data_IF_603560695376
#
_entry.id   IF_603560695376
#
_cell.length_a   1.000
_cell.length_b   1.000
_cell.length_c   1.000
_cell.angle_alpha   90.00
_cell.angle_beta   90.00
_cell.angle_gamma   90.00
#
_symmetry.space_group_name_H-M   'P 1'
#
loop_
_entity.id
_entity.type
_entity.pdbx_description
1 polymer ?
#
# COMPACT_ATOMS: atom_id res chain seq x y z
N UNK A 1 -6.30 -57.59 -17.21
CA UNK A 1 -5.33 -58.37 -16.25
C UNK A 1 -3.96 -58.40 -16.91
N UNK A 2 -2.79 -57.09 -16.34
CA UNK A 2 -1.93 -56.94 -16.91
C UNK A 2 -1.07 -58.35 -16.48
N UNK A 3 0.32 -59.03 -17.50
CA UNK A 3 0.92 -59.94 -17.20
C UNK A 3 1.88 -60.31 -16.30
N UNK A 4 1.60 -59.61 -14.96
CA UNK A 4 2.38 -59.89 -13.62
C UNK A 4 1.21 -60.37 -12.20
N UNK A 5 -0.43 -59.96 -12.30
CA UNK A 5 -0.83 -60.20 -11.62
C UNK A 5 -0.95 -58.78 -10.52
N UNK A 6 -0.64 -57.74 -11.41
CA UNK A 6 -0.82 -56.53 -10.35
C UNK A 6 -2.08 -55.54 -10.87
N UNK A 7 -3.27 -55.40 -9.91
CA UNK A 7 -4.38 -54.74 -10.24
C UNK A 7 -4.01 -53.05 -10.25
N UNK A 8 -4.49 -52.71 -11.44
CA UNK A 8 -4.34 -51.39 -12.09
C UNK A 8 -5.24 -50.42 -11.78
N UNK A 9 -5.40 -49.46 -11.29
CA UNK A 9 -6.51 -48.01 -10.82
C UNK A 9 -6.35 -47.44 -12.06
N UNK A 10 -6.96 -46.97 -13.20
CA UNK A 10 -6.71 -45.93 -13.75
C UNK A 10 -7.93 -44.96 -13.33
N UNK A 11 -7.14 -43.85 -12.87
CA UNK A 11 -8.23 -42.14 -13.01
C UNK A 11 -8.22 -41.65 -14.10
N UNK A 12 -9.68 -41.41 -15.01
CA UNK A 12 -9.49 -40.48 -16.12
C UNK A 12 -10.05 -39.24 -15.70
N UNK A 13 -10.05 -37.91 -16.08
CA UNK A 13 -10.46 -37.16 -14.86
C UNK A 13 -10.64 -35.98 -16.21
N UNK A 14 -11.32 -35.28 -16.69
CA UNK A 14 -11.15 -33.78 -17.34
C UNK A 14 -10.46 -33.11 -16.30
N UNK A 15 -9.76 -32.01 -16.97
CA UNK A 15 -9.34 -30.65 -16.19
C UNK A 15 -9.99 -30.21 -15.54
N UNK A 16 -10.98 -30.13 -15.11
CA UNK A 16 -11.80 -29.61 -13.85
C UNK A 16 -11.68 -30.11 -12.70
N UNK A 17 -11.79 -31.57 -12.87
CA UNK A 17 -11.54 -32.68 -11.72
C UNK A 17 -10.18 -32.98 -11.40
N UNK A 18 -9.28 -32.63 -11.88
CA UNK A 18 -7.80 -32.81 -12.24
C UNK A 18 -7.16 -31.68 -11.28
N UNK A 19 -7.89 -31.13 -11.53
CA UNK A 19 -7.56 -29.44 -10.18
C UNK A 19 -8.12 -29.88 -8.77
N UNK A 20 -8.70 -30.84 -8.45
CA UNK A 20 -9.19 -31.10 -7.04
C UNK A 20 -8.03 -32.55 -6.74
N UNK A 21 -7.59 -32.47 -7.58
CA UNK A 21 -6.27 -33.62 -6.79
C UNK A 21 -5.03 -33.40 -6.45
N UNK A 22 -4.94 -33.84 -5.07
CA UNK A 22 -3.95 -33.38 -4.58
C UNK A 22 -2.88 -34.81 -3.79
N UNK A 23 -1.67 -34.59 -3.97
CA UNK A 23 -0.75 -35.66 -3.90
C UNK A 23 0.73 -35.39 -2.55
N UNK A 24 -0.30 -34.81 -1.66
CA UNK A 24 0.65 -34.21 -0.30
C UNK A 24 1.87 -35.20 -0.18
N UNK A 25 2.94 -34.90 0.56
CA UNK A 25 4.07 -36.23 0.56
C UNK A 25 3.96 -36.27 2.17
N UNK A 26 4.11 -37.49 2.18
CA UNK A 26 4.22 -38.22 3.32
C UNK A 26 5.72 -38.45 3.81
N UNK A 27 6.28 -38.09 4.97
CA UNK A 27 7.87 -38.28 5.01
C UNK A 27 7.98 -39.85 5.77
N UNK A 28 9.09 -40.36 5.38
CA UNK A 28 9.38 -41.38 5.73
C UNK A 28 9.99 -41.43 7.04
N UNK A 29 10.09 -42.69 8.03
CA UNK A 29 10.46 -42.16 9.61
C UNK A 29 12.08 -42.23 9.86
N UNK A 30 11.99 -40.98 9.94
CA UNK A 30 14.13 -40.83 10.66
C UNK A 30 14.63 -40.45 9.51
N UNK A 31 14.23 -39.65 8.23
CA UNK A 31 14.50 -38.57 7.72
C UNK A 31 14.36 -37.54 7.97
N UNK A 32 15.84 -36.64 7.38
CA UNK A 32 15.83 -35.00 7.71
C UNK A 32 15.44 -35.08 6.35
N UNK A 33 14.90 -33.35 5.89
CA UNK A 33 14.34 -33.27 4.59
C UNK A 33 12.82 -33.89 4.06
N UNK A 34 12.07 -33.79 4.71
CA UNK A 34 10.41 -34.41 5.06
C UNK A 34 9.68 -33.71 3.64
N UNK A 35 9.95 -32.32 3.29
CA UNK A 35 9.80 -31.45 2.34
C UNK A 35 10.21 -32.03 1.40
N UNK A 36 11.03 -32.21 0.77
CA UNK A 36 11.41 -32.75 -0.33
C UNK A 36 11.07 -34.06 -1.12
N UNK A 37 10.30 -34.39 -1.60
CA UNK A 37 9.83 -35.39 -2.52
C UNK A 37 10.47 -36.50 -3.56
N UNK A 38 11.76 -35.82 -3.81
CA UNK A 38 12.47 -36.92 -4.57
C UNK A 38 13.45 -37.27 -3.58
N UNK A 39 13.84 -36.63 -2.38
CA UNK A 39 14.63 -37.09 -1.52
C UNK A 39 14.19 -38.66 -0.20
N UNK A 40 12.70 -37.92 -0.08
CA UNK A 40 12.30 -38.67 0.95
C UNK A 40 10.72 -39.51 1.26
N UNK A 41 10.18 -39.08 -0.11
CA UNK A 41 8.81 -39.71 -0.28
C UNK A 41 8.46 -40.66 -0.21
N UNK A 42 7.91 -41.56 1.00
CA UNK A 42 7.76 -42.97 1.02
C UNK A 42 6.27 -44.00 1.09
N UNK A 43 5.28 -42.73 0.48
CA UNK A 43 3.90 -43.73 0.39
C UNK A 43 3.28 -42.74 -0.86
N UNK A 44 2.68 -43.18 -1.88
CA UNK A 44 1.81 -43.02 -2.76
C UNK A 44 0.54 -42.04 -1.83
N UNK A 45 -0.14 -41.05 -1.96
CA UNK A 45 -1.13 -40.77 -1.22
C UNK A 45 -1.76 -39.59 -2.28
N UNK A 46 -3.08 -40.01 -2.65
CA UNK A 46 -4.28 -39.10 -3.44
C UNK A 46 -5.14 -38.92 -2.85
N UNK A 47 -5.78 -37.75 -2.99
CA UNK A 47 -6.45 -36.92 -2.38
C UNK A 47 -7.56 -36.29 -3.37
N UNK A 48 -9.01 -36.61 -3.53
CA UNK A 48 -9.98 -36.03 -4.36
C UNK A 48 -10.37 -34.77 -3.53
N UNK A 49 -11.11 -33.90 -3.95
CA UNK A 49 -11.80 -32.97 -3.60
C UNK A 49 -12.33 -32.00 -2.41
N UNK A 50 -11.24 -31.68 -1.93
CA UNK A 50 -10.92 -30.05 -0.92
C UNK A 50 -10.63 -29.34 -1.96
N UNK A 51 -10.50 -27.83 -1.36
CA UNK A 51 -10.11 -27.09 -2.09
C UNK A 51 -8.47 -26.47 -1.73
N UNK A 52 -7.76 -27.46 -0.88
CA UNK A 52 -6.88 -27.22 -0.98
C UNK A 52 -6.38 -28.68 0.46
N UNK A 53 -5.40 -29.65 0.23
CA UNK A 53 -4.58 -30.14 0.77
C UNK A 53 -3.18 -30.43 1.34
N UNK A 54 -2.90 -29.46 2.13
CA UNK A 54 -1.67 -28.82 2.65
C UNK A 54 -0.70 -29.75 2.88
N UNK A 55 -0.97 -30.51 3.98
CA UNK A 55 -0.07 -31.65 4.64
C UNK A 55 -0.98 -33.03 4.62
N UNK A 56 -0.26 -34.19 5.19
CA UNK A 56 -0.78 -36.06 5.17
C UNK A 56 0.53 -35.99 6.33
N UNK A 57 -0.09 -37.09 7.57
CA UNK A 57 0.85 -37.55 8.09
C UNK A 57 0.24 -39.03 8.38
N UNK A 58 0.70 -40.27 8.40
CA UNK A 58 0.40 -41.41 8.85
C UNK A 58 0.78 -41.78 9.84
N UNK A 59 0.15 -42.03 11.13
CA UNK A 59 0.47 -42.66 12.31
C UNK A 59 -0.43 -43.90 12.63
N UNK A 60 0.57 -44.98 12.71
CA UNK A 60 -0.54 -46.44 12.62
C UNK A 60 -1.49 -46.65 11.54
N UNK A 61 -2.43 -46.52 11.44
CA UNK A 61 -3.68 -46.54 10.45
C UNK A 61 -4.54 -45.62 10.71
N UNK A 62 -3.72 -44.37 11.36
CA UNK A 62 -4.57 -42.92 10.80
C UNK A 62 -3.98 -42.09 10.48
N UNK A 63 -4.44 -41.63 9.03
CA UNK A 63 -4.38 -40.78 7.96
C UNK A 63 -4.64 -39.11 8.46
N UNK A 64 -4.00 -38.55 8.95
CA UNK A 64 -4.18 -36.76 9.42
C UNK A 64 -4.36 -36.12 8.29
N UNK A 65 -5.23 -35.75 7.60
CA UNK A 65 -4.88 -34.13 6.80
C UNK A 65 -4.92 -32.97 7.18
N UNK A 66 -4.77 -31.89 6.45
CA UNK A 66 -4.50 -30.67 6.90
C UNK A 66 -5.16 -29.58 5.59
N UNK A 67 -5.88 -28.55 5.72
CA UNK A 67 -5.99 -28.43 4.39
C UNK A 67 -7.71 -27.37 4.34
N UNK A 68 -8.14 -26.60 3.10
CA UNK A 68 -8.88 -25.65 3.04
C UNK A 68 -10.15 -26.47 2.63
N UNK A 69 -11.65 -25.88 2.77
CA UNK A 69 -12.86 -25.69 2.00
C UNK A 69 -13.11 -24.60 1.71
N UNK A 70 -13.72 -24.79 0.66
CA UNK A 70 -14.58 -23.67 0.17
C UNK A 70 -16.50 -23.57 0.34
N UNK A 71 -16.87 -24.73 -0.05
CA UNK A 71 -18.04 -25.26 0.11
C UNK A 71 -17.83 -26.72 0.20
N UNK A 72 -19.00 -27.56 0.81
CA UNK A 72 -19.36 -28.49 0.50
C UNK A 72 -18.59 -29.52 -0.23
N UNK A 73 -17.69 -30.81 0.05
CA UNK A 73 -17.46 -31.46 -0.89
C UNK A 73 -17.32 -32.90 -0.05
N UNK A 74 -17.28 -33.79 -1.60
CA UNK A 74 -16.79 -35.50 -1.00
C UNK A 74 -15.01 -35.49 -0.98
N UNK A 75 -14.75 -35.54 -0.16
CA UNK A 75 -13.15 -36.01 -0.29
C UNK A 75 -12.98 -37.59 -0.31
N UNK A 76 -12.47 -38.06 -1.34
CA UNK A 76 -12.26 -39.36 -1.22
C UNK A 76 -10.28 -39.32 -1.53
N UNK A 77 -9.81 -40.26 -0.93
CA UNK A 77 -8.71 -40.73 -0.51
C UNK A 77 -8.11 -42.25 -0.62
N UNK A 78 -7.22 -42.13 -1.67
CA UNK A 78 -6.51 -42.82 -2.30
C UNK A 78 -5.49 -43.43 -1.44
N UNK A 79 -5.67 -44.08 -0.12
CA UNK A 79 -4.09 -44.41 0.45
C UNK A 79 -3.14 -46.08 0.60
N UNK A 80 -2.46 -46.42 1.21
CA UNK A 80 -2.28 -47.85 1.68
C UNK A 80 -3.11 -48.29 2.06
N UNK A 81 -3.72 -49.79 1.79
CA UNK A 81 -4.76 -50.50 2.67
C UNK A 81 -4.80 -50.59 4.19
N UNK A 82 -3.46 -49.94 4.58
CA UNK A 82 -3.50 -50.39 6.33
C UNK A 82 -3.95 -48.98 7.21
N UNK A 83 -4.37 -48.13 6.21
CA UNK A 83 -5.03 -46.57 6.78
C UNK A 83 -6.61 -47.40 6.74
N UNK A 84 -7.27 -47.54 7.88
CA UNK A 84 -8.88 -47.29 8.37
C UNK A 84 -9.32 -46.28 8.72
N UNK A 85 -8.95 -45.22 9.58
CA UNK A 85 -9.28 -44.25 10.11
C UNK A 85 -8.20 -42.83 9.03
N UNK A 86 -9.40 -42.14 8.87
CA UNK A 86 -8.65 -40.52 8.57
C UNK A 86 -9.24 -39.31 8.90
N UNK A 87 -8.60 -38.53 9.49
CA UNK A 87 -8.86 -37.26 10.40
C UNK A 87 -8.51 -36.26 8.82
N UNK A 88 -9.67 -34.67 9.23
CA UNK A 88 -9.34 -33.58 8.58
C UNK A 88 -9.45 -32.66 9.51
N UNK A 89 -8.64 -32.00 9.45
CA UNK A 89 -8.25 -30.44 10.27
C UNK A 89 -8.40 -31.03 11.86
N UNK A 90 -7.58 -32.12 12.41
CA UNK A 90 -7.58 -32.85 13.56
C UNK A 90 -9.42 -33.78 13.84
N UNK A 91 -10.04 -33.42 13.17
CA UNK A 91 -11.62 -34.27 13.30
C UNK A 91 -11.26 -35.71 12.31
N UNK A 92 -11.81 -36.65 13.40
CA UNK A 92 -12.05 -37.77 12.73
C UNK A 92 -13.47 -38.30 11.71
N UNK A 93 -13.38 -38.98 11.15
CA UNK A 93 -14.38 -38.32 9.81
C UNK A 93 -14.58 -40.07 9.97
N UNK A 94 -16.30 -39.71 9.58
CA UNK A 94 -16.87 -40.96 8.68
C UNK A 94 -16.67 -41.61 7.86
N UNK A 95 -16.12 -42.68 7.37
CA UNK A 95 -15.93 -42.84 6.26
C UNK A 95 -16.63 -44.38 5.81
N UNK A 96 -16.30 -44.17 4.19
CA UNK A 96 -17.44 -45.17 3.73
C UNK A 96 -16.06 -45.99 2.35
N UNK A 97 -16.08 -47.00 2.24
CA UNK A 97 -15.60 -46.94 1.04
C UNK A 97 -16.36 -47.04 -0.15
N UNK A 98 -15.58 -46.96 -1.32
CA UNK A 98 -15.60 -46.82 -2.45
C UNK A 98 -15.44 -48.47 -3.20
N UNK A 99 -15.73 -48.70 -4.37
CA UNK A 99 -15.98 -49.74 -5.16
C UNK A 99 -14.72 -50.37 -5.45
N UNK A 100 -13.77 -49.16 -5.82
CA UNK A 100 -12.44 -49.34 -6.13
C UNK A 100 -11.41 -49.29 -5.14
N UNK A 101 -11.81 -49.04 -3.37
CA UNK A 101 -11.01 -49.40 -2.69
C UNK A 101 -10.28 -48.14 -2.09
N UNK A 102 -10.68 -47.45 -2.69
CA UNK A 102 -10.31 -45.80 -1.58
C UNK A 102 -11.19 -45.60 -0.61
N UNK A 103 -11.00 -44.44 0.60
CA UNK A 103 -12.10 -44.10 1.45
C UNK A 103 -12.70 -42.96 0.81
N UNK A 104 -13.65 -42.28 1.30
CA UNK A 104 -14.62 -41.78 0.75
C UNK A 104 -15.42 -41.21 2.16
N UNK A 105 -15.43 -39.44 2.03
CA UNK A 105 -16.14 -38.41 3.50
C UNK A 105 -16.48 -37.37 2.90
N UNK A 106 -18.13 -37.02 3.63
CA UNK A 106 -18.53 -35.91 3.50
C UNK A 106 -17.79 -35.13 4.21
N UNK A 107 -17.21 -33.74 3.49
CA UNK A 107 -16.48 -32.34 4.02
C UNK A 107 -17.58 -31.59 4.08
N UNK A 108 -18.35 -30.77 5.47
CA UNK A 108 -18.65 -29.55 5.20
C UNK A 108 -18.11 -28.03 5.38
N UNK A 109 -18.16 -27.60 4.55
CA UNK A 109 -17.75 -26.45 3.81
C UNK A 109 -17.87 -24.91 5.07
N UNK A 110 -17.28 -23.93 5.30
CA UNK A 110 -17.39 -22.79 5.96
C UNK A 110 -18.97 -22.71 5.50
N UNK A 111 -19.42 -21.75 7.65
CA UNK A 111 -20.67 -21.64 7.42
C UNK A 111 -20.67 -20.31 8.09
N UNK A 112 -19.70 -19.82 7.72
CA UNK A 112 -19.25 -18.64 8.39
C UNK A 112 -20.02 -17.20 8.07
N UNK A 113 -20.59 -16.42 8.28
CA UNK A 113 -20.84 -14.93 8.05
C UNK A 113 -20.20 -13.79 8.38
N UNK A 114 -19.15 -13.08 7.97
CA UNK A 114 -18.72 -12.18 8.84
C UNK A 114 -19.49 -10.85 8.70
N UNK A 115 -20.11 -9.88 9.74
CA UNK A 115 -20.00 -8.78 9.95
C UNK A 115 -19.03 -7.88 9.82
N UNK A 116 -19.17 -6.97 8.56
CA UNK A 116 -18.06 -6.03 8.23
C UNK A 116 -18.81 -4.63 8.56
N UNK A 117 -17.71 -3.72 9.16
CA UNK A 117 -18.45 -2.65 9.84
C UNK A 117 -18.69 -1.43 8.07
N UNK A 118 -19.70 -0.95 8.36
CA UNK A 118 -19.86 0.18 7.25
C UNK A 118 -19.01 1.55 7.52
N UNK A 119 -17.78 1.39 6.90
CA UNK A 119 -16.62 2.23 6.69
C UNK A 119 -17.28 3.88 6.83
N UNK A 120 -18.57 4.31 5.94
CA UNK A 120 -19.03 5.72 5.78
C UNK A 120 -19.54 6.03 7.40
N UNK A 121 -20.24 5.05 8.01
CA UNK A 121 -21.04 5.59 9.66
C UNK A 121 -20.13 5.45 10.89
N UNK A 122 -18.61 5.34 10.49
CA UNK A 122 -17.86 5.38 11.33
C UNK A 122 -17.48 6.47 12.36
N UNK A 123 -17.07 6.77 13.68
CA UNK A 123 -16.61 7.71 14.24
C UNK A 123 -15.32 8.26 13.70
N UNK A 124 -15.28 8.71 12.11
CA UNK A 124 -13.63 9.41 11.78
C UNK A 124 -13.44 10.71 12.12
N UNK A 125 -12.01 10.96 12.45
CA UNK A 125 -11.48 12.76 12.60
C UNK A 125 -10.58 12.94 11.82
N UNK A 126 -10.62 14.28 10.87
CA UNK A 126 -10.14 14.69 10.31
C UNK A 126 -9.07 15.84 11.08
N UNK A 127 -7.81 15.88 10.38
CA UNK A 127 -6.63 16.87 10.49
C UNK A 127 -6.00 17.73 9.15
N UNK A 128 -5.84 18.83 8.90
CA UNK A 128 -5.09 18.93 7.83
C UNK A 128 -3.53 18.40 7.98
N UNK A 129 -3.19 17.81 7.13
CA UNK A 129 -1.70 17.35 7.37
C UNK A 129 -0.52 18.08 5.83
N UNK A 130 -0.91 19.63 5.98
CA UNK A 130 -0.23 20.19 5.09
C UNK A 130 0.58 21.71 5.89
N UNK A 131 0.60 21.85 7.00
CA UNK A 131 0.39 23.30 7.64
C UNK A 131 2.10 23.85 7.29
N UNK A 132 2.39 23.20 6.43
CA UNK A 132 4.27 23.69 5.93
C UNK A 132 3.90 25.37 5.24
N UNK A 133 2.16 25.30 4.51
CA UNK A 133 1.84 26.39 3.41
C UNK A 133 1.94 27.47 4.17
N UNK A 134 1.51 27.52 5.25
CA UNK A 134 1.71 28.78 6.77
C UNK A 134 2.57 29.48 6.71
N UNK A 135 3.38 30.91 6.64
CA UNK A 135 4.35 31.39 6.99
C UNK A 135 4.66 31.54 8.32
N UNK A 136 3.83 31.03 9.07
CA UNK A 136 4.29 30.92 10.94
C UNK A 136 4.88 29.36 10.63
N UNK A 137 4.80 28.34 10.08
CA UNK A 137 5.11 26.97 10.20
C UNK A 137 6.35 27.50 10.75
N UNK A 138 6.92 26.58 12.09
CA UNK A 138 8.41 26.37 12.14
C UNK A 138 9.17 24.94 11.51
N UNK A 139 10.23 25.89 10.09
CA UNK A 139 10.68 24.93 10.26
C UNK A 139 12.08 24.02 10.50
N UNK A 140 12.25 24.35 11.79
CA UNK A 140 13.48 24.14 12.38
C UNK A 140 13.99 22.69 12.44
N UNK A 141 12.57 21.95 12.89
CA UNK A 141 12.59 20.58 12.46
C UNK A 141 13.11 19.95 10.95
N UNK A 142 13.31 20.59 9.85
CA UNK A 142 12.88 20.03 8.36
C UNK A 142 14.89 19.85 8.48
N UNK A 143 15.29 19.20 7.61
CA UNK A 143 16.68 19.17 6.92
C UNK A 143 17.18 19.83 6.24
N UNK A 144 18.19 20.99 6.10
CA UNK A 144 18.84 21.76 5.51
C UNK A 144 19.26 20.98 4.58
N UNK A 145 18.35 21.99 3.33
CA UNK A 145 19.12 20.77 1.35
C UNK A 145 20.13 22.20 0.90
N UNK A 146 21.67 21.76 1.98
CA UNK A 146 22.56 22.61 1.75
C UNK A 146 24.02 22.13 1.32
N UNK A 147 23.31 20.79 0.06
CA UNK A 147 24.50 20.24 -0.48
C UNK A 147 24.23 21.06 -1.99
N UNK A 148 26.24 21.16 -2.12
CA UNK A 148 26.44 21.88 -3.56
C UNK A 148 27.19 20.79 -3.77
N UNK A 149 27.02 19.44 -3.82
CA UNK A 149 27.65 18.81 -4.65
C UNK A 149 26.88 17.26 -4.67
N UNK A 150 26.43 16.30 -5.59
CA UNK A 150 26.72 14.99 -5.88
C UNK A 150 27.28 13.65 -6.32
N UNK A 151 26.71 12.58 -5.66
CA UNK A 151 27.28 11.20 -6.33
C UNK A 151 26.92 11.12 -7.53
N UNK A 152 25.15 11.79 -7.48
CA UNK A 152 24.58 11.04 -8.99
C UNK A 152 24.95 11.86 -10.16
N UNK A 153 25.38 10.78 -11.31
CA UNK A 153 25.49 10.73 -12.57
C UNK A 153 24.72 12.11 -13.42
N UNK A 154 23.86 12.28 -12.71
CA UNK A 154 22.73 13.15 -13.58
C UNK A 154 22.66 14.81 -13.01
N UNK A 155 23.60 15.66 -13.59
CA UNK A 155 23.92 17.07 -12.74
C UNK A 155 22.03 17.57 -13.09
N UNK A 156 22.06 18.84 -12.45
CA UNK A 156 20.57 19.36 -12.14
C UNK A 156 20.58 19.97 -13.52
N UNK A 157 19.46 20.27 -14.13
CA UNK A 157 19.09 21.02 -15.34
C UNK A 157 19.34 22.63 -15.31
N UNK A 158 19.26 23.08 -13.94
CA UNK A 158 19.17 24.56 -13.83
C UNK A 158 18.97 24.85 -12.11
N UNK A 159 18.94 25.82 -11.48
CA UNK A 159 19.08 26.48 -10.35
C UNK A 159 20.28 25.87 -8.92
N UNK A 160 21.26 26.61 -8.75
CA UNK A 160 22.20 26.43 -8.38
C UNK A 160 22.55 27.45 -7.04
N UNK A 161 22.89 27.17 -6.10
CA UNK A 161 24.22 26.00 -5.93
C UNK A 161 23.24 24.72 -5.61
N UNK A 162 22.42 24.78 -4.62
CA UNK A 162 21.79 23.57 -4.09
C UNK A 162 21.76 22.35 -4.72
N UNK A 163 21.64 21.13 -4.70
CA UNK A 163 21.54 20.00 -4.93
C UNK A 163 20.00 19.13 -4.24
N UNK A 164 18.79 19.16 -5.09
CA UNK A 164 17.85 19.38 -4.65
C UNK A 164 17.28 17.40 -5.19
N UNK A 165 17.89 16.65 -4.54
CA UNK A 165 17.77 15.40 -4.87
C UNK A 165 17.35 14.70 -3.44
N UNK A 166 16.57 13.73 -3.36
CA UNK A 166 16.14 13.22 -2.02
C UNK A 166 16.84 12.18 -1.52
N UNK A 167 17.99 11.68 -2.46
CA UNK A 167 18.76 10.00 -2.08
C UNK A 167 19.79 11.07 -1.31
N UNK A 168 20.19 12.41 -1.54
CA UNK A 168 21.87 13.07 -1.56
C UNK A 168 21.24 13.75 0.32
N UNK A 169 20.23 13.75 0.29
CA UNK A 169 19.77 13.45 2.04
C UNK A 169 18.90 12.33 2.87
N UNK A 170 19.03 10.76 2.63
CA UNK A 170 18.93 9.75 2.49
C UNK A 170 17.12 9.59 2.56
N UNK A 171 16.63 10.22 1.97
CA UNK A 171 15.25 10.02 1.39
C UNK A 171 14.58 9.36 -0.23
N UNK A 172 13.97 8.49 0.67
CA UNK A 172 14.44 7.36 -0.76
C UNK A 172 12.78 6.72 -0.92
N UNK A 173 11.28 7.38 -0.39
CA UNK A 173 9.87 6.68 -0.61
C UNK A 173 9.26 7.79 -0.21
N UNK A 174 7.53 7.78 -0.76
CA UNK A 174 6.53 8.39 -0.47
C UNK A 174 6.82 9.79 -0.63
N UNK A 175 6.02 10.45 -0.55
CA UNK A 175 5.99 12.25 -0.42
C UNK A 175 6.95 12.59 -0.07
N UNK A 176 7.63 14.11 -1.09
CA UNK A 176 8.51 14.40 -0.56
C UNK A 176 7.85 15.85 -0.51
N UNK A 177 8.83 16.61 0.40
CA UNK A 177 8.22 18.45 0.56
C UNK A 177 9.24 18.91 0.42
N UNK A 178 9.74 20.13 -0.38
CA UNK A 178 10.64 21.12 -0.43
C UNK A 178 10.01 22.45 -0.25
N UNK A 179 11.07 22.73 0.92
CA UNK A 179 10.08 24.34 1.34
C UNK A 179 11.56 25.58 1.53
N UNK A 180 11.47 26.63 0.35
CA UNK A 180 12.17 26.96 -0.09
C UNK A 180 11.77 28.76 0.29
N UNK A 181 12.82 29.71 0.95
CA UNK A 181 12.95 30.94 1.81
C UNK A 181 13.82 32.08 0.97
N UNK A 182 12.45 32.99 0.22
CA UNK A 182 13.20 34.11 -0.60
C UNK A 182 12.97 35.22 0.47
N UNK A 183 13.47 36.36 0.49
CA UNK A 183 13.36 37.66 1.08
C UNK A 183 12.35 39.03 0.41
N UNK A 184 11.62 39.42 0.18
CA UNK A 184 10.99 40.89 -0.56
C UNK A 184 10.97 41.81 0.26
N UNK A 185 10.70 42.77 -0.79
CA UNK A 185 9.95 44.27 -0.01
C UNK A 185 9.91 45.13 -1.23
N UNK A 186 9.16 46.06 -0.81
CA UNK A 186 8.85 47.35 -2.02
C UNK A 186 10.26 47.88 -3.05
N UNK A 187 10.99 47.62 -2.51
CA UNK A 187 12.78 47.97 -3.19
C UNK A 187 13.22 47.11 -4.01
N UNK A 188 12.48 45.64 -3.64
CA UNK A 188 12.96 44.13 -5.09
C UNK A 188 11.72 44.36 -5.96
N UNK A 189 12.52 43.77 -6.95
CA UNK A 189 12.20 43.07 -8.25
C UNK A 189 10.79 41.99 -7.73
N UNK A 190 9.75 42.20 -7.85
CA UNK A 190 8.74 40.90 -7.34
C UNK A 190 9.06 39.73 -8.47
N UNK A 191 9.21 38.53 -8.20
CA UNK A 191 9.28 37.61 -9.36
C UNK A 191 7.94 37.25 -9.35
N UNK A 192 7.82 36.98 -11.22
CA UNK A 192 7.48 37.03 -12.32
C UNK A 192 6.64 35.65 -12.06
N UNK A 193 7.28 34.88 -12.11
CA UNK A 193 6.83 33.17 -11.85
C UNK A 193 7.95 32.44 -10.99
N UNK A 194 8.10 30.80 -10.31
CA UNK A 194 8.20 30.14 -9.89
C UNK A 194 8.30 28.79 -11.07
N UNK A 195 9.65 28.52 -11.36
CA UNK A 195 9.93 28.15 -12.42
C UNK A 195 10.92 26.47 -11.30
N UNK A 196 9.77 25.45 -11.72
CA UNK A 196 10.58 24.06 -11.00
C UNK A 196 10.08 22.76 -11.74
N UNK A 197 11.49 22.50 -12.28
CA UNK A 197 11.82 20.77 -12.65
C UNK A 197 11.38 20.06 -11.78
N UNK A 198 10.35 18.85 -11.58
CA UNK A 198 9.99 17.76 -10.71
C UNK A 198 9.86 16.44 -11.14
N UNK A 199 10.72 15.68 -10.53
CA UNK A 199 11.16 14.30 -10.64
C UNK A 199 10.30 13.31 -9.61
N UNK A 200 9.71 12.60 -10.11
CA UNK A 200 9.02 11.39 -8.82
C UNK A 200 8.66 10.19 -9.28
N UNK A 201 9.14 10.03 -10.50
CA UNK A 201 9.09 8.59 -11.42
C UNK A 201 7.40 8.73 -12.26
N UNK A 202 7.69 7.54 -12.64
CA UNK A 202 5.97 7.95 -13.46
C UNK A 202 5.13 7.89 -13.44
N UNK A 203 4.09 8.82 -13.10
CA UNK A 203 2.74 9.11 -12.67
C UNK A 203 2.59 9.53 -11.43
N UNK A 204 3.98 10.29 -11.49
CA UNK A 204 3.96 11.11 -10.11
C UNK A 204 3.02 12.44 -10.25
N UNK A 205 2.76 12.62 -9.11
CA UNK A 205 2.40 14.19 -9.25
C UNK A 205 3.20 15.07 -8.14
N UNK A 206 2.82 16.69 -8.34
CA UNK A 206 3.74 17.61 -7.73
C UNK A 206 2.45 18.92 -7.13
N UNK A 207 2.31 19.81 -6.52
CA UNK A 207 1.58 20.93 -6.49
C UNK A 207 2.65 21.95 -5.33
N UNK A 208 2.32 23.26 -5.98
CA UNK A 208 3.11 24.45 -5.33
C UNK A 208 2.32 25.67 -5.00
N UNK A 209 2.61 25.91 -3.56
CA UNK A 209 2.33 26.79 -2.95
C UNK A 209 3.60 28.03 -2.82
N UNK A 210 2.95 28.93 -3.06
CA UNK A 210 3.78 30.40 -2.51
C UNK A 210 2.77 30.83 -1.43
N UNK A 211 3.57 31.19 -0.04
CA UNK A 211 3.25 31.08 1.60
C UNK A 211 1.85 30.06 1.34
N UNK A 212 0.56 30.68 1.39
CA UNK A 212 -1.00 29.86 1.75
C UNK A 212 -1.46 29.87 0.07
N UNK A 213 -1.01 30.82 -0.79
CA UNK A 213 -1.13 30.74 -2.36
C UNK A 213 -1.18 29.24 -3.10
N UNK A 214 -2.28 29.08 -3.40
CA UNK A 214 -1.95 27.56 -4.20
C UNK A 214 -1.61 27.81 -5.82
N UNK A 215 -0.44 27.90 -6.27
CA UNK A 215 -0.21 28.25 -7.86
C UNK A 215 -0.75 27.20 -8.70
N UNK A 216 -0.75 26.01 -8.24
CA UNK A 216 -0.99 24.65 -8.99
C UNK A 216 -0.09 23.22 -9.20
N UNK A 217 -0.92 22.59 -10.27
CA UNK A 217 -0.65 21.22 -9.77
C UNK A 217 0.54 20.93 -10.88
N UNK A 218 1.32 19.78 -10.57
CA UNK A 218 1.68 18.97 -11.66
C UNK A 218 1.90 17.49 -11.91
N UNK A 219 0.95 17.16 -12.86
CA UNK A 219 1.01 16.14 -13.47
C UNK A 219 0.99 15.39 -14.55
N UNK A 220 1.54 14.84 -15.27
CA UNK A 220 1.43 14.32 -16.81
C UNK A 220 1.57 12.85 -16.66
N UNK A 221 0.44 12.63 -17.43
CA UNK A 221 0.56 10.69 -17.69
C UNK A 221 1.25 10.20 -18.53
N UNK A 222 2.28 9.47 -17.24
CA UNK A 222 3.81 8.55 -17.77
C UNK A 222 4.65 9.47 -17.86
N UNK A 223 4.49 10.91 -17.20
CA UNK A 223 5.75 11.63 -17.11
C UNK A 223 6.51 11.20 -15.59
N UNK A 224 8.21 11.33 -15.55
CA UNK A 224 9.05 10.91 -15.47
C UNK A 224 9.05 12.08 -14.43
N UNK A 225 9.73 13.64 -15.38
CA UNK A 225 9.78 14.37 -14.98
C UNK A 225 9.05 16.16 -15.63
N UNK A 226 8.50 16.64 -14.82
CA UNK A 226 7.51 18.06 -15.74
C UNK A 226 8.55 18.94 -15.01
N UNK A 227 8.23 19.87 -16.16
CA UNK A 227 8.59 21.16 -16.14
C UNK A 227 7.63 22.41 -16.15
N UNK A 228 7.41 22.35 -14.99
CA UNK A 228 6.47 23.79 -14.66
C UNK A 228 6.77 25.11 -14.55
N UNK A 229 6.00 26.04 -14.89
CA UNK A 229 6.09 27.96 -14.93
C UNK A 229 4.92 27.88 -14.24
N UNK A 230 4.79 28.76 -12.81
CA UNK A 230 3.93 28.85 -12.39
C UNK A 230 3.19 30.38 -11.61
N UNK A 231 3.08 31.04 -12.73
CA UNK A 231 2.84 32.56 -12.60
C UNK A 231 2.71 33.32 -10.75
N UNK A 232 3.53 34.22 -10.87
CA UNK A 232 3.32 34.96 -9.61
C UNK A 232 3.26 36.36 -9.36
N UNK A 233 2.11 36.92 -8.66
CA UNK A 233 1.84 38.37 -8.41
C UNK A 233 2.07 38.95 -7.35
N UNK A 234 1.95 40.21 -7.55
CA UNK A 234 2.54 41.32 -5.86
C UNK A 234 2.24 40.90 -4.48
N UNK A 235 0.54 40.63 -4.86
CA UNK A 235 -0.48 40.25 -3.94
C UNK A 235 -0.24 38.60 -2.99
N UNK A 236 0.61 38.23 -3.54
CA UNK A 236 0.98 36.48 -3.31
C UNK A 236 2.15 36.62 -2.37
N UNK A 237 2.62 38.13 -2.32
CA UNK A 237 3.95 38.35 -1.83
C UNK A 237 3.63 39.22 -0.47
N UNK A 238 4.62 38.72 0.86
CA UNK A 238 4.65 39.52 2.15
C UNK A 238 5.73 40.35 2.13
N UNK A 239 5.36 41.68 2.59
CA UNK A 239 6.78 41.46 2.85
C UNK A 239 7.73 41.62 3.77
N UNK A 240 9.23 41.00 3.94
CA UNK A 240 9.80 40.42 4.89
C UNK A 240 9.70 38.80 3.64
N UNK A 241 10.23 38.10 4.63
CA UNK A 241 10.05 36.48 4.25
C UNK A 241 8.98 35.79 3.57
N UNK A 242 9.66 35.20 2.26
CA UNK A 242 8.43 34.45 1.31
C UNK A 242 8.76 32.77 1.58
N UNK A 243 8.11 32.11 1.26
CA UNK A 243 8.21 30.64 1.22
C UNK A 243 7.62 30.07 -0.06
N UNK A 244 8.27 29.40 -0.75
CA UNK A 244 7.48 28.38 -1.88
C UNK A 244 7.88 27.11 -1.05
N UNK A 245 6.42 26.50 -1.30
CA UNK A 245 6.02 24.66 -0.77
C UNK A 245 5.91 24.17 -1.87
N UNK A 246 6.74 22.86 -2.78
CA UNK A 246 6.51 21.89 -3.12
C UNK A 246 6.39 20.51 -2.26
N UNK A 247 5.17 19.84 -2.65
CA UNK A 247 4.26 18.89 -2.49
C UNK A 247 5.12 17.97 -3.53
N UNK A 248 5.59 16.55 -3.33
CA UNK A 248 5.54 16.10 -4.53
C UNK A 248 5.66 14.44 -3.97
N UNK A 249 5.16 13.62 -4.73
CA UNK A 249 4.62 12.12 -5.05
C UNK A 249 6.34 11.70 -5.92
N UNK A 250 6.86 10.76 -4.63
CA UNK A 250 7.72 9.86 -4.75
C UNK A 250 7.43 8.26 -5.08
N UNK A 251 7.16 7.75 -6.38
CA UNK A 251 6.14 6.42 -7.38
C UNK A 251 7.49 5.47 -6.88
N UNK A 252 8.65 5.40 -6.45
CA UNK A 252 9.74 4.87 -5.85
C UNK A 252 10.86 5.07 -6.79
N UNK A 253 12.36 4.24 -6.69
CA UNK A 253 12.96 3.94 -7.59
C UNK A 253 13.17 3.15 -8.94
N UNK A 254 13.46 3.50 -9.80
CA UNK A 254 13.33 2.63 -10.97
C UNK A 254 14.01 1.66 -11.20
N UNK A 255 13.52 0.23 -11.63
CA UNK A 255 14.60 -0.62 -12.06
C UNK A 255 15.43 -0.56 -12.74
N UNK A 256 16.61 -1.49 -12.92
CA UNK A 256 17.52 -0.98 -13.69
C UNK A 256 17.15 -1.56 -15.12
N UNK A 257 17.45 -0.92 -16.12
CA UNK A 257 16.90 -1.36 -17.99
C UNK A 257 15.22 -1.38 -17.85
N UNK A 258 14.34 -0.56 -17.50
CA UNK A 258 12.78 -0.43 -17.44
C UNK A 258 12.80 0.41 -18.41
N UNK A 259 13.37 1.80 -18.35
CA UNK A 259 13.08 3.29 -18.99
C UNK A 259 14.03 2.58 -20.91
N UNK A 260 13.64 1.76 -21.39
CA UNK A 260 13.95 1.00 -22.13
C UNK A 260 14.70 2.51 -23.78
N UNK A 261 14.06 3.64 -23.50
CA UNK A 261 14.82 4.48 -24.80
C UNK A 261 15.22 5.46 -23.59
N UNK A 262 16.36 5.96 -24.10
CA UNK A 262 17.34 7.45 -24.12
C UNK A 262 17.90 7.54 -22.24
N UNK A 263 17.98 6.89 -21.89
CA UNK A 263 18.63 7.21 -20.73
C UNK A 263 20.22 7.29 -20.68
N UNK A 264 20.11 8.92 -20.45
CA UNK A 264 21.91 9.18 -20.93
C UNK A 264 23.00 8.62 -20.12
N UNK A 265 24.00 7.34 -20.46
CA UNK A 265 24.64 6.18 -20.56
C UNK A 265 24.66 4.63 -20.27
N UNK A 266 22.98 4.73 -20.98
CA UNK A 266 22.29 3.36 -21.08
C UNK A 266 21.33 2.53 -20.01
N UNK A 267 21.30 1.61 -19.92
CA UNK A 267 20.10 0.70 -18.91
C UNK A 267 20.60 1.08 -17.81
N UNK A 268 21.91 0.58 -17.10
CA UNK A 268 22.33 0.66 -15.47
C UNK A 268 21.84 1.84 -15.13
N UNK A 269 21.48 3.09 -16.21
CA UNK A 269 21.69 4.30 -15.39
C UNK A 269 20.16 4.77 -14.82
N UNK A 270 19.22 3.97 -15.48
CA UNK A 270 17.74 3.52 -14.85
C UNK A 270 17.68 4.07 -13.20
N UNK A 271 18.31 2.89 -12.70
CA UNK A 271 18.40 3.26 -10.83
C UNK A 271 19.28 4.06 -10.63
N UNK A 272 19.72 4.97 -10.92
CA UNK A 272 20.55 6.35 -11.03
C UNK A 272 19.56 7.94 -11.09
N UNK A 273 18.41 7.47 -11.47
CA UNK A 273 17.38 8.86 -11.86
C UNK A 273 17.03 9.25 -11.24
N UNK A 274 17.60 10.60 -10.92
CA UNK A 274 17.24 11.38 -9.16
C UNK A 274 15.47 11.61 -8.74
N UNK A 275 15.48 11.88 -7.90
CA UNK A 275 13.78 11.83 -7.37
C UNK A 275 13.96 13.24 -6.54
N UNK A 276 13.11 14.06 -6.24
CA UNK A 276 13.61 15.92 -6.53
C UNK A 276 13.30 16.71 -6.93
N UNK A 277 14.23 17.64 -6.82
CA UNK A 277 13.91 19.19 -7.85
C UNK A 277 15.15 18.61 -8.22
N UNK A 278 14.99 18.44 -10.11
CA UNK A 278 16.32 18.98 -11.04
C UNK A 278 16.42 20.11 -11.19
N UNK A 279 15.07 21.32 -10.77
CA UNK A 279 15.97 22.71 -11.32
C UNK A 279 14.53 23.40 -10.73
N UNK A 280 15.40 24.49 -10.00
CA UNK A 280 14.63 25.56 -9.44
C UNK A 280 14.94 26.99 -9.75
N UNK A 281 14.53 28.24 -9.90
CA UNK A 281 14.47 29.51 -10.08
C UNK A 281 13.33 30.82 -9.83
N UNK A 282 13.33 31.25 -9.34
CA UNK A 282 12.56 32.44 -9.23
C UNK A 282 12.36 33.73 -10.18
N UNK A 283 11.81 33.49 -11.36
CA UNK A 283 11.54 34.93 -12.75
C UNK A 283 11.38 36.33 -12.20
N UNK A 284 12.94 36.75 -12.74
CA UNK A 284 13.45 37.78 -12.07
C UNK A 284 14.43 38.24 -11.56
N UNK A 285 14.96 37.32 -10.38
CA UNK A 285 15.65 37.52 -9.12
C UNK A 285 16.86 36.64 -9.59
N UNK A 286 18.16 37.03 -8.92
CA UNK A 286 19.56 36.84 -8.34
C UNK A 286 19.32 35.45 -8.62
N UNK A 287 20.16 34.70 -9.08
CA UNK A 287 20.74 33.38 -9.03
C UNK A 287 21.13 32.81 -7.35
N UNK A 288 21.33 33.88 -6.53
CA UNK A 288 22.33 33.53 -5.09
C UNK A 288 21.02 33.69 -3.70
N UNK A 289 19.73 33.90 -4.31
CA UNK A 289 18.82 33.65 -3.11
C UNK A 289 17.85 32.21 -3.68
N UNK A 290 17.95 31.51 -4.07
CA UNK A 290 17.74 30.33 -4.02
C UNK A 290 17.55 29.13 -2.56
N UNK A 291 15.91 28.35 -2.84
CA UNK A 291 15.24 27.59 -2.01
C UNK A 291 16.35 26.26 -1.37
N UNK A 292 16.13 25.79 0.11
CA UNK A 292 15.91 24.85 0.64
C UNK A 292 15.16 23.60 1.16
N UNK A 293 15.32 22.86 1.54
CA UNK A 293 14.31 21.69 1.63
C UNK A 293 14.53 20.34 2.31
N UNK A 294 13.27 19.52 2.71
CA UNK A 294 13.16 18.91 4.03
C UNK A 294 13.35 17.40 4.19
N UNK A 295 12.43 16.47 4.86
CA UNK A 295 12.75 15.08 5.57
C UNK A 295 11.59 14.18 4.57
N UNK A 296 12.17 12.97 4.60
CA UNK A 296 11.59 11.78 4.45
C UNK A 296 11.96 10.40 5.27
N UNK A 297 10.90 9.41 5.53
CA UNK A 297 11.67 8.34 5.81
C UNK A 297 11.44 7.16 4.91
N UNK A 298 11.76 6.05 6.07
CA UNK A 298 12.57 4.92 5.22
C UNK A 298 10.87 3.77 4.77
N UNK A 299 10.84 3.72 3.61
CA UNK A 299 9.72 2.88 2.87
C UNK A 299 8.40 2.85 3.23
N UNK A 300 7.92 2.78 4.32
CA UNK A 300 6.31 2.89 4.93
C UNK A 300 5.51 4.07 5.27
N UNK A 301 6.79 4.49 5.32
CA UNK A 301 6.50 6.41 5.43
C UNK A 301 7.16 7.60 4.60
N UNK A 302 6.38 8.19 3.54
CA UNK A 302 6.71 9.29 2.94
C UNK A 302 6.86 10.84 3.85
N UNK A 303 6.83 11.96 2.86
CA UNK A 303 7.15 13.24 3.65
C UNK A 303 5.77 14.09 4.11
N UNK A 304 4.45 13.05 4.04
CA UNK A 304 3.44 14.15 4.59
C UNK A 304 3.19 14.12 6.29
N UNK A 305 3.13 15.18 6.70
CA UNK A 305 2.84 15.83 7.94
C UNK A 305 2.39 14.99 8.90
N UNK A 306 0.75 14.28 8.79
CA UNK A 306 0.70 13.10 9.17
C UNK A 306 1.64 11.88 9.38
N UNK A 307 2.00 11.45 8.46
CA UNK A 307 3.09 10.60 8.15
C UNK A 307 4.43 10.89 9.80
N UNK A 308 4.93 12.00 9.46
CA UNK A 308 6.20 12.46 9.99
C UNK A 308 5.71 12.60 11.32
N UNK A 309 4.37 12.88 11.81
CA UNK A 309 3.38 12.76 13.06
C UNK A 309 3.31 11.22 13.81
N UNK A 310 3.08 10.89 13.13
CA UNK A 310 2.25 9.47 13.17
C UNK A 310 0.94 8.76 13.14
N UNK A 311 0.58 9.88 12.85
CA UNK A 311 -0.89 10.00 12.70
C UNK A 311 -1.40 8.32 11.87
N UNK A 312 -0.67 7.97 11.43
CA UNK A 312 -1.10 6.47 10.99
C UNK A 312 -1.29 5.47 11.86
N UNK A 313 -0.46 5.70 13.26
CA UNK A 313 -0.31 4.35 13.76
C UNK A 313 -1.33 4.07 15.09
N UNK A 314 -1.22 3.21 15.57
CA UNK A 314 -2.86 2.65 16.77
C UNK A 314 -2.45 3.63 17.48
N UNK A 315 -3.29 4.02 18.35
CA UNK A 315 -3.12 4.96 19.84
C UNK A 315 -2.74 5.99 19.50
N UNK A 316 -2.56 6.85 18.83
CA UNK A 316 -2.27 8.48 18.93
C UNK A 316 -3.94 8.98 19.08
N UNK A 317 -3.56 10.22 20.22
CA UNK A 317 -4.68 10.74 20.51
C UNK A 317 -5.19 11.65 19.12
N UNK A 318 -6.28 11.60 18.99
CA UNK A 318 -6.94 12.27 17.63
C UNK A 318 -8.54 12.54 18.57
N UNK A 319 -8.40 13.03 19.70
CA UNK A 319 -9.92 13.34 20.36
C UNK A 319 -10.21 14.79 20.19
N UNK A 320 -9.21 15.99 20.18
CA UNK A 320 -9.37 16.94 19.59
C UNK A 320 -9.37 17.41 17.60
N UNK A 321 -9.27 16.55 17.20
CA UNK A 321 -9.43 16.48 15.75
C UNK A 321 -11.23 17.12 15.49
N UNK A 322 -11.43 17.40 14.51
CA UNK A 322 -12.31 17.41 14.02
C UNK A 322 -13.36 16.37 13.67
N UNK A 323 -14.62 16.71 13.60
CA UNK A 323 -15.40 15.58 13.44
C UNK A 323 -15.67 14.90 11.61
N UNK A 324 -14.78 14.47 11.16
CA UNK A 324 -15.55 14.63 9.20
C UNK A 324 -15.05 13.33 8.76
N UNK A 325 -15.61 12.58 7.85
CA UNK A 325 -15.43 11.31 7.11
C UNK A 325 -14.79 12.10 5.70
N UNK A 326 -13.75 11.13 5.07
CA UNK A 326 -13.19 11.18 3.52
C UNK A 326 -13.96 11.65 2.94
N UNK A 327 -15.70 11.06 3.02
CA UNK A 327 -16.53 11.00 1.84
C UNK A 327 -17.32 12.33 2.11
N UNK A 328 -17.20 13.16 3.26
CA UNK A 328 -17.33 14.95 3.08
C UNK A 328 -16.09 15.62 2.77
N UNK A 329 -14.91 15.18 2.71
CA UNK A 329 -13.37 15.52 2.14
C UNK A 329 -13.48 16.59 2.60
N UNK A 330 -12.07 17.46 2.28
CA UNK A 330 -11.04 18.92 2.00
C UNK A 330 -12.79 19.85 2.31
N UNK A 331 -12.34 20.80 2.64
CA UNK A 331 -13.40 22.18 2.48
C UNK A 331 -13.27 22.70 0.97
N UNK A 332 -14.55 23.05 0.37
CA UNK A 332 -14.59 23.46 -0.88
C UNK A 332 -13.37 25.26 -1.04
N UNK A 333 -12.27 24.88 -1.27
CA UNK A 333 -11.66 26.39 -1.52
C UNK A 333 -12.63 27.40 -2.00
N UNK A 334 -12.39 28.49 -1.63
CA UNK A 334 -12.90 30.06 -1.31
C UNK A 334 -12.99 30.48 -3.49
N UNK A 335 -13.58 31.72 -3.27
CA UNK A 335 -13.13 31.93 -4.89
C UNK A 335 -11.88 31.95 -5.25
N UNK A 336 -10.66 32.04 -4.25
CA UNK A 336 -9.54 32.23 -4.73
C UNK A 336 -8.24 30.61 -4.35
N UNK A 337 -8.76 29.96 -4.31
CA UNK A 337 -8.08 28.51 -4.32
C UNK A 337 -7.34 28.23 -3.02
N UNK A 338 -6.92 29.42 -1.94
CA UNK A 338 -6.44 29.89 -1.11
C UNK A 338 -5.96 28.49 -0.14
N UNK A 339 -6.43 27.49 -0.10
CA UNK A 339 -6.28 26.68 0.93
C UNK A 339 -7.02 24.91 0.39
N UNK A 340 -6.40 24.94 -0.92
CA UNK A 340 -5.94 22.83 -1.51
C UNK A 340 -5.08 22.82 -0.23
N UNK A 341 -5.54 21.82 0.60
CA UNK A 341 -4.58 20.77 1.30
C UNK A 341 -4.67 19.79 1.40
N UNK A 342 -3.91 18.86 1.97
CA UNK A 342 -3.74 17.74 2.42
C UNK A 342 -4.29 17.39 3.35
N UNK A 343 -5.74 16.35 3.59
CA UNK A 343 -6.12 15.98 4.39
C UNK A 343 -5.80 15.01 4.72
N UNK A 344 -6.06 14.58 6.13
CA UNK A 344 -5.72 13.39 6.74
C UNK A 344 -7.27 12.74 7.98
N UNK A 345 -7.86 11.46 7.44
CA UNK A 345 -8.70 11.35 7.84
C UNK A 345 -8.47 9.79 9.06
N UNK A 346 -9.01 9.53 10.46
CA UNK A 346 -8.63 8.59 11.24
C UNK A 346 -9.98 7.83 11.62
N UNK A 347 -10.15 6.67 11.62
CA UNK A 347 -11.16 6.07 12.55
C UNK A 347 -10.59 4.84 13.12
N UNK A 348 -11.51 4.07 13.74
CA UNK A 348 -11.28 2.80 14.45
C UNK A 348 -12.34 1.80 14.24
N UNK A 349 -12.01 0.25 13.85
CA UNK A 349 -13.36 -0.66 14.01
C UNK A 349 -12.87 -1.49 14.20
N UNK A 350 -13.96 -2.41 15.09
CA UNK A 350 -13.77 -4.05 15.31
C UNK A 350 -13.64 -5.29 14.44
N UNK A 351 -12.94 -6.35 14.60
CA UNK A 351 -13.62 -7.49 13.60
C UNK A 351 -13.92 -8.62 14.84
N UNK A 352 -14.62 -9.33 14.15
CA UNK A 352 -14.57 -10.33 15.32
C UNK A 352 -14.95 -11.67 14.18
N UNK A 353 -13.98 -11.86 13.56
CA UNK A 353 -13.54 -13.55 12.60
C UNK A 353 -12.84 -14.56 13.46
N UNK A 354 -14.38 -15.30 13.32
CA UNK A 354 -13.98 -16.69 13.83
C UNK A 354 -12.76 -17.44 13.47
N UNK A 355 -12.01 -18.12 14.59
CA UNK A 355 -10.64 -18.78 13.92
C UNK A 355 -11.11 -20.15 13.23
N UNK A 356 -10.07 -20.51 12.71
CA UNK A 356 -10.16 -22.08 11.75
C UNK A 356 -10.22 -21.22 10.13
N UNK A 357 -11.44 -20.22 9.96
CA UNK A 357 -11.67 -19.29 9.03
C UNK A 357 -10.39 -18.42 7.88
N UNK A 358 -10.09 -18.52 6.95
CA UNK A 358 -9.30 -17.75 5.91
C UNK A 358 -10.36 -16.56 5.63
N UNK A 359 -10.31 -15.72 5.56
CA UNK A 359 -11.22 -14.83 5.26
C UNK A 359 -9.96 -13.76 4.27
N UNK A 360 -10.37 -13.99 3.06
CA UNK A 360 -9.58 -12.82 2.25
C UNK A 360 -10.16 -11.22 2.88
N UNK A 361 -9.51 -10.13 3.16
CA UNK A 361 -10.65 -8.80 2.93
C UNK A 361 -9.70 -7.52 1.76
N UNK A 362 -10.74 -6.66 1.66
CA UNK A 362 -9.70 -5.42 0.74
C UNK A 362 -10.75 -4.20 0.90
N UNK A 363 -9.83 -3.47 0.95
CA UNK A 363 -10.36 -1.74 0.70
C UNK A 363 -11.02 -1.61 -0.09
N UNK A 364 -12.26 -1.20 -0.66
CA UNK A 364 -12.26 -0.84 -2.57
C UNK A 364 -12.72 0.25 -2.34
N UNK A 365 -12.03 1.32 -3.04
CA UNK A 365 -12.13 2.86 -3.45
C UNK A 365 -13.78 2.95 -3.99
N UNK A 366 -14.33 3.51 -4.65
CA UNK A 366 -15.12 3.87 -5.69
C UNK A 366 -14.35 3.78 -7.11
N UNK A 367 -14.52 2.77 -7.79
CA UNK A 367 -14.05 2.93 -9.25
C UNK A 367 -14.62 3.88 -10.45
N UNK A 368 -15.39 5.08 -9.84
CA UNK A 368 -15.63 5.83 -10.57
C UNK A 368 -14.49 6.75 -11.22
N UNK A 369 -14.27 6.41 -12.46
CA UNK A 369 -13.44 7.86 -13.01
C UNK A 369 -13.73 8.65 -13.02
N UNK A 370 -14.77 9.49 -12.74
CA UNK A 370 -15.36 10.64 -13.04
C UNK A 370 -14.59 11.34 -13.84
N UNK A 371 -14.79 12.11 -14.70
CA UNK A 371 -13.53 12.81 -15.63
C UNK A 371 -13.18 13.64 -14.73
N UNK A 372 -11.66 13.82 -15.38
CA UNK A 372 -10.65 14.57 -14.10
C UNK A 372 -11.07 14.77 -12.25
N UNK A 373 -11.03 13.08 -11.76
CA UNK A 373 -10.91 12.95 -10.82
C UNK A 373 -9.24 12.56 -10.22
N UNK A 374 -8.84 14.06 -9.62
CA UNK A 374 -6.77 14.16 -9.35
C UNK A 374 -6.62 13.75 -7.49
N UNK A 375 -7.82 13.39 -6.83
CA UNK A 375 -7.23 12.93 -5.24
C UNK A 375 -5.92 12.02 -5.65
N UNK A 376 -5.15 12.24 -4.74
CA UNK A 376 -4.05 10.89 -4.43
C UNK A 376 -4.15 10.55 -3.20
N UNK A 377 -4.81 9.12 -2.63
CA UNK A 377 -5.29 8.78 -1.47
C UNK A 377 -4.27 7.56 -0.83
N UNK A 378 -3.52 7.87 0.21
CA UNK A 378 -2.95 6.63 1.06
C UNK A 378 -3.67 5.85 1.67
N UNK A 379 -3.79 4.51 1.72
CA UNK A 379 -4.44 3.83 2.65
C UNK A 379 -3.88 2.94 3.52
N UNK A 380 -3.66 3.70 5.50
CA UNK A 380 -3.06 2.50 5.89
C UNK A 380 -3.79 1.75 7.14
N UNK A 381 -3.13 0.69 7.46
CA UNK A 381 -4.25 -0.44 8.06
C UNK A 381 -3.24 -0.31 8.96
N UNK A 382 -3.70 -0.02 10.58
CA UNK A 382 -3.30 -0.30 11.70
C UNK A 382 -1.14 0.23 11.65
N UNK A 383 -0.96 1.49 11.12
CA UNK A 383 0.68 1.62 10.98
C UNK A 383 0.92 1.32 9.50
N UNK A 384 0.16 0.68 9.07
CA UNK A 384 1.03 -0.45 7.52
C UNK A 384 0.59 0.46 6.44
N UNK A 385 1.11 1.14 5.26
CA UNK A 385 0.54 1.81 4.26
C UNK A 385 0.42 0.74 3.01
N UNK A 386 -0.75 0.46 2.83
CA UNK A 386 -1.43 -0.77 2.36
C UNK A 386 -2.14 -0.16 0.65
N UNK A 387 -2.25 0.41 0.53
CA UNK A 387 -2.44 1.09 -0.81
C UNK A 387 -1.90 2.64 -1.54
N UNK A 388 -2.04 3.11 -2.67
CA UNK A 388 -1.99 4.46 -2.81
C UNK A 388 -3.43 4.47 -4.23
N UNK A 389 -4.12 4.81 -3.82
CA UNK A 389 -4.92 5.44 -5.04
C UNK A 389 -4.74 6.49 -5.72
N UNK A 390 -4.36 6.31 -7.01
CA UNK A 390 -4.25 7.98 -7.82
C UNK A 390 -5.50 7.70 -8.62
N UNK A 391 -6.29 8.92 -8.22
CA UNK A 391 -7.66 8.68 -8.71
C UNK A 391 -7.80 8.38 -10.60
N UNK A 392 -7.04 9.76 -10.86
CA UNK A 392 -6.99 10.03 -12.43
C UNK A 392 -6.30 8.85 -13.63
N UNK A 393 -5.75 7.80 -13.09
CA UNK A 393 -4.34 6.92 -13.37
C UNK A 393 -5.28 5.32 -13.49
N UNK A 394 -5.22 5.14 -12.54
CA UNK A 394 -5.31 3.61 -11.67
C UNK A 394 -4.48 2.64 -12.55
N UNK A 395 -5.18 1.30 -12.32
CA UNK A 395 -6.52 0.95 -12.40
C UNK A 395 -6.95 0.29 -10.81
N UNK A 396 -5.86 0.52 -10.25
CA UNK A 396 -5.86 0.00 -9.19
C UNK A 396 -7.50 0.45 -8.35
N UNK A 397 -8.28 -0.42 -7.49
CA UNK A 397 -9.33 0.10 -6.76
C UNK A 397 -9.59 -0.51 -5.89
N UNK A 398 -9.41 -1.70 -5.24
CA UNK A 398 -8.90 -2.86 -4.73
C UNK A 398 -8.20 -3.00 -3.76
N UNK A 399 -7.88 -3.07 -2.38
CA UNK A 399 -6.47 -3.21 -1.91
C UNK A 399 -6.66 -4.30 -1.01
N UNK A 400 -6.18 -5.40 -1.20
CA UNK A 400 -6.27 -6.53 -0.20
C UNK A 400 -5.20 -6.48 0.97
N UNK A 401 -5.70 -7.05 2.22
CA UNK A 401 -4.90 -6.48 3.16
C UNK A 401 -5.00 -7.84 4.14
N UNK A 402 -4.45 -8.46 4.41
CA UNK A 402 -4.18 -9.62 5.31
C UNK A 402 -4.46 -9.61 6.76
N UNK A 403 -4.93 -10.82 6.85
CA UNK A 403 -4.51 -11.03 8.30
C UNK A 403 -3.43 -11.12 9.25
N UNK A 404 -3.47 -10.66 10.24
CA UNK A 404 -1.83 -10.19 10.62
C UNK A 404 -1.62 -8.65 10.99
N UNK A 405 -1.72 -8.11 9.36
CA UNK A 405 -2.13 -6.71 9.30
C UNK A 405 -3.31 -5.89 9.87
N UNK A 406 -4.31 -6.86 9.24
CA UNK A 406 -6.10 -6.77 9.85
C UNK A 406 -5.65 -7.79 11.49
N UNK A 407 -6.06 -7.00 12.30
CA UNK A 407 -6.60 -7.99 13.53
C UNK A 407 -7.39 -8.12 13.52
N UNK A 408 -8.01 -9.73 13.13
CA UNK A 408 -9.37 -10.40 12.41
C UNK A 408 -10.16 -10.41 14.25
N UNK A 409 -9.66 -10.28 15.28
CA UNK A 409 -10.13 -10.39 16.85
C UNK A 409 -10.00 -9.38 17.44
N UNK A 410 -10.36 -8.22 17.35
CA UNK A 410 -10.08 -6.87 18.06
C UNK A 410 -10.21 -5.66 16.85
N UNK A 411 -9.77 -4.89 18.01
CA UNK A 411 -9.49 -3.28 17.18
C UNK A 411 -8.35 -3.31 15.86
N UNK A 412 -9.00 -2.52 15.19
CA UNK A 412 -8.17 -1.86 13.72
C UNK A 412 -8.13 0.05 13.94
N UNK A 413 -7.19 0.08 13.75
CA UNK A 413 -6.71 2.07 13.14
C UNK A 413 -6.85 2.02 11.49
N UNK A 414 -7.65 2.72 10.81
CA UNK A 414 -7.40 2.82 9.70
C UNK A 414 -7.26 4.59 9.42
N UNK A 415 -6.38 4.74 8.59
CA UNK A 415 -5.84 6.14 8.32
C UNK A 415 -5.83 6.38 6.82
N UNK A 416 -6.26 7.65 6.35
CA UNK A 416 -6.57 8.04 5.04
C UNK A 416 -6.19 9.20 4.43
N UNK A 417 -5.34 9.23 3.81
CA UNK A 417 -4.68 10.59 3.62
C UNK A 417 -5.39 10.80 2.05
N UNK A 418 -5.89 12.35 2.10
CA UNK A 418 -6.06 13.07 1.31
C UNK A 418 -5.55 13.82 0.28
N UNK A 419 -4.87 13.76 -0.87
CA UNK A 419 -4.34 15.16 -1.42
C UNK A 419 -5.12 15.31 -2.24
N UNK A 420 -5.93 16.72 -3.09
CA UNK A 420 -6.46 17.05 -3.86
C UNK A 420 -5.40 17.98 -4.69
N UNK A 421 -5.17 17.67 -6.11
CA UNK A 421 -4.21 18.37 -6.80
C UNK A 421 -4.81 19.78 -7.58
N UNK A 422 -5.93 19.59 -7.24
CA UNK A 422 -7.02 20.73 -8.52
C UNK A 422 -8.51 21.16 -6.97
N UNK A 423 -9.03 22.09 -7.87
CA UNK A 423 -10.13 23.16 -7.04
C UNK A 423 -11.87 22.52 -7.05
N UNK A 424 -11.45 21.28 -7.73
CA UNK A 424 -12.83 20.89 -8.09
C UNK A 424 -13.47 19.88 -7.30
N UNK A 425 -15.25 20.51 -6.82
CA UNK A 425 -15.61 19.84 -5.91
C UNK A 425 -15.47 18.66 -5.24
N UNK A 426 -15.32 17.47 -6.94
CA UNK A 426 -15.58 15.92 -7.05
C UNK A 426 -13.57 15.86 -6.86
N UNK A 427 -12.78 16.63 -6.31
CA UNK A 427 -11.57 15.91 -6.14
C UNK A 427 -11.54 15.92 -4.50
N UNK A 428 -11.88 17.07 -4.26
CA UNK A 428 -11.58 17.11 -2.53
C UNK A 428 -12.60 15.98 -1.64
N UNK A 429 -13.03 15.11 -2.15
CA UNK A 429 -13.69 14.07 -1.46
C UNK A 429 -13.21 12.38 -1.98
N UNK A 430 -13.46 11.69 -1.08
CA UNK A 430 -13.05 10.02 -1.81
C UNK A 430 -14.90 9.53 -1.77
N UNK A 431 -15.20 9.10 -2.75
CA UNK A 431 -17.05 9.38 -3.48
C UNK A 431 -17.02 7.57 -2.29
N UNK A 432 -16.39 6.53 -2.33
CA UNK A 432 -16.78 5.69 -1.57
C UNK A 432 -15.36 5.04 -1.05
N UNK A 433 -15.38 3.99 -0.07
CA UNK A 433 -14.31 3.68 0.70
C UNK A 433 -15.17 2.49 1.49
N UNK A 434 -15.13 0.95 1.11
CA UNK A 434 -15.74 0.14 1.85
C UNK A 434 -14.75 -1.05 2.20
N UNK A 435 -14.85 -1.96 3.15
CA UNK A 435 -14.22 -2.92 3.95
C UNK A 435 -14.73 -4.36 3.26
N UNK A 436 -14.47 -5.03 2.20
CA UNK A 436 -15.74 -5.99 1.41
C UNK A 436 -14.75 -7.53 1.61
N UNK A 437 -15.25 -8.14 1.95
CA UNK A 437 -15.11 -10.06 2.01
C UNK A 437 -15.04 -10.35 0.90
N UNK A 438 -13.60 -11.17 0.36
CA UNK A 438 -13.44 -11.36 -0.87
C UNK A 438 -14.37 -12.91 -0.99
N UNK A 439 -14.17 -13.90 0.05
CA UNK A 439 -14.26 -15.25 0.40
C UNK A 439 -14.29 -15.59 1.52
N UNK A 440 -14.71 -16.81 1.98
CA UNK A 440 -14.30 -17.75 3.46
C UNK A 440 -13.60 -18.89 2.50
N UNK A 441 -12.95 -19.27 3.59
CA UNK A 441 -12.22 -20.99 3.43
C UNK A 441 -12.50 -21.39 5.07
N UNK A 442 -12.46 -22.17 4.98
CA UNK A 442 -12.06 -23.22 6.80
C UNK A 442 -11.18 -24.13 6.44
N UNK A 443 -10.53 -24.01 7.66
CA UNK A 443 -8.96 -24.08 7.50
C UNK A 443 -8.01 -23.16 7.63
N UNK A 444 -7.10 -23.08 7.19
CA UNK A 444 -5.45 -22.44 7.05
C UNK A 444 -4.88 -22.66 8.33
N UNK A 445 -3.74 -21.82 8.25
CA UNK A 445 -2.38 -22.14 9.22
C UNK A 445 -2.43 -21.86 10.56
N UNK A 446 -3.62 -21.41 10.82
CA UNK A 446 -4.68 -20.97 12.01
C UNK A 446 -3.86 -19.65 12.35
N UNK A 447 -4.60 -18.56 13.56
CA UNK A 447 -4.45 -17.26 13.94
C UNK A 447 -3.33 -16.94 12.98
N UNK A 448 -3.21 -15.74 13.05
CA UNK A 448 -1.80 -14.84 11.88
C UNK A 448 -1.23 -13.71 13.77
N UNK A 449 -0.37 -13.83 13.85
CA UNK A 449 0.30 -12.90 14.14
C UNK A 449 0.35 -11.67 14.52
N UNK A 450 0.10 -10.76 15.45
CA UNK A 450 -0.34 -9.02 15.09
C UNK A 450 0.40 -8.54 15.64
N UNK A 451 1.42 -7.83 15.11
CA UNK A 451 2.41 -6.65 15.12
C UNK A 451 2.58 -5.60 14.58
N UNK A 452 1.50 -4.51 15.59
CA UNK A 452 1.14 -3.35 15.32
C UNK A 452 1.92 -2.39 16.02
N UNK A 453 3.11 -1.82 15.59
CA UNK A 453 4.01 -0.52 16.28
C UNK A 453 2.97 0.68 16.86
N UNK A 454 2.58 0.91 17.89
CA UNK A 454 1.73 2.05 18.63
C UNK A 454 2.64 3.14 18.01
N UNK A 455 1.77 4.38 18.55
CA UNK A 455 2.60 5.67 18.40
C UNK A 455 3.34 5.80 19.47
N UNK A 456 2.94 5.49 20.52
CA UNK A 456 3.78 5.28 21.79
C UNK A 456 5.18 4.55 21.87
N UNK A 457 5.05 3.58 20.98
CA UNK A 457 6.18 2.85 21.12
C UNK A 457 7.14 3.40 20.21
N UNK A 458 6.69 3.85 18.81
CA UNK A 458 7.50 5.07 17.72
C UNK A 458 7.70 5.96 17.90
N UNK A 459 7.03 6.69 18.83
CA UNK A 459 7.08 8.37 18.67
C UNK A 459 7.03 9.27 19.91
N UNK A 460 7.19 7.68 21.30
CA UNK A 460 6.85 8.21 22.59
C UNK A 460 7.61 9.19 23.43
N UNK A 461 7.78 10.07 22.69
CA UNK A 461 8.03 11.70 23.88
C UNK A 461 8.67 12.54 22.87
N UNK A 462 7.03 13.48 22.56
CA UNK A 462 7.34 14.81 22.77
C UNK A 462 7.98 15.61 23.50
#
# INVERSE_FOLDING_TARGET
MTDHGKETLLLIADYLAAKRLWMPSIVGPGMDHSEYVDISATTPLLVSGPYLVRNATIEGKTLSLWGDLETDTTMTVFASSHVDEVKWNGQTLSLSPTEWGALSAQLTGPRVSVDLPDLGSLDWRFADSLPEISPSFDDSSLTPADHTNTTNKFPPYYGKPWILYADDYGYHAGNLLWRGTFEHSENTSAPTAVNVSISGGTNFAASVWLNEHYLGPSFRPRGITNNESFPVSEDMLLDGTNFVTVLQDHMGHNLAGEIVCCTPGGRQRDLQQPKGLQGYFLVGRDETEQFTAGKSRILNEGGLFGERAGWHLPGFDDSQWEKKTPMEGLDEPGVDLIHLSVGWFRTTFDLNIPEGFDVPLKFVFSSDQGHYRVPLAQLYVNGWMMGKRVANVGPQTSYVVQEGILNYRGQNTLAVSLWSLEGNPEDLKIPSLELVQNGVYSGGVGAAEVDHPTWQELRGSA
#
